data_IF_955309231385
#
_entry.id   IF_955309231385
#
_cell.length_a   1.000
_cell.length_b   1.000
_cell.length_c   1.000
_cell.angle_alpha   90.00
_cell.angle_beta   90.00
_cell.angle_gamma   90.00
#
_symmetry.space_group_name_H-M   'P 1'
#
loop_
_entity.id
_entity.type
_entity.pdbx_description
1 polymer ?
#
# COMPACT_ATOMS: atom_id res chain seq x y z
N UNK A 1 -21.20 -15.21 -41.48
CA UNK A 1 -20.41 -15.84 -40.30
C UNK A 1 -21.31 -16.90 -39.81
N UNK A 2 -20.86 -18.19 -39.85
CA UNK A 2 -22.14 -19.70 -39.75
C UNK A 2 -21.44 -19.71 -38.18
N UNK A 3 -19.96 -19.95 -37.80
CA UNK A 3 -19.32 -20.21 -36.88
C UNK A 3 -20.17 -19.10 -35.77
N UNK A 4 -20.24 -17.78 -35.93
CA UNK A 4 -20.69 -16.91 -34.93
C UNK A 4 -21.69 -16.72 -34.49
N UNK A 5 -23.24 -17.57 -35.15
CA UNK A 5 -24.34 -17.98 -35.00
C UNK A 5 -23.84 -19.20 -33.93
N UNK A 6 -23.15 -20.40 -34.23
CA UNK A 6 -22.99 -21.63 -33.25
C UNK A 6 -22.84 -21.43 -31.76
N UNK A 7 -21.89 -20.59 -31.69
CA UNK A 7 -21.69 -19.82 -30.60
C UNK A 7 -22.41 -18.76 -29.90
N UNK A 8 -23.32 -18.31 -30.36
CA UNK A 8 -24.28 -16.85 -29.94
C UNK A 8 -25.03 -18.16 -29.57
N UNK A 9 -26.05 -19.25 -30.13
CA UNK A 9 -27.21 -20.52 -29.56
C UNK A 9 -26.87 -20.96 -28.75
N UNK A 10 -25.41 -21.44 -28.07
CA UNK A 10 -24.50 -22.04 -27.60
C UNK A 10 -24.84 -21.27 -26.32
N UNK A 11 -24.45 -19.77 -26.19
CA UNK A 11 -24.48 -18.88 -24.95
C UNK A 11 -25.85 -18.73 -24.72
N UNK A 12 -26.81 -18.51 -25.76
CA UNK A 12 -28.37 -18.13 -25.03
C UNK A 12 -29.11 -19.31 -24.62
N UNK A 13 -28.39 -20.29 -25.03
CA UNK A 13 -28.99 -21.54 -24.42
C UNK A 13 -28.62 -21.82 -22.83
N UNK A 14 -27.02 -21.60 -22.66
CA UNK A 14 -26.33 -21.72 -21.31
C UNK A 14 -27.42 -20.45 -20.60
N UNK A 15 -27.47 -18.87 -20.86
CA UNK A 15 -28.07 -18.61 -20.42
C UNK A 15 -29.53 -18.55 -19.84
N UNK A 16 -30.35 -19.20 -20.78
CA UNK A 16 -31.63 -19.51 -20.68
C UNK A 16 -31.52 -20.90 -19.41
N UNK A 17 -30.84 -21.72 -19.75
CA UNK A 17 -30.88 -23.10 -18.50
C UNK A 17 -30.44 -22.39 -17.21
N UNK A 18 -29.51 -21.40 -17.37
CA UNK A 18 -29.27 -20.50 -15.85
C UNK A 18 -29.87 -19.46 -15.22
N UNK A 19 -30.84 -19.23 -16.11
CA UNK A 19 -31.87 -18.08 -15.59
C UNK A 19 -30.97 -16.82 -16.19
N UNK A 20 -31.84 -15.34 -16.47
CA UNK A 20 -31.07 -14.43 -16.24
C UNK A 20 -31.78 -13.37 -15.39
N UNK A 21 -30.94 -13.27 -14.06
CA UNK A 21 -31.21 -12.58 -12.82
C UNK A 21 -32.08 -13.04 -11.79
N UNK A 22 -31.66 -14.53 -11.30
CA UNK A 22 -31.93 -15.28 -10.37
C UNK A 22 -31.10 -14.40 -8.90
N UNK A 23 -32.23 -13.55 -8.59
CA UNK A 23 -31.89 -12.97 -7.43
C UNK A 23 -31.40 -13.78 -6.37
N UNK A 24 -30.72 -13.64 -5.01
CA UNK A 24 -30.22 -14.86 -4.38
C UNK A 24 -31.78 -14.84 -3.75
N UNK A 25 -32.04 -16.32 -3.07
CA UNK A 25 -33.51 -16.73 -2.24
C UNK A 25 -33.00 -16.25 -1.36
N UNK A 26 -34.21 -15.48 -0.29
CA UNK A 26 -34.06 -14.87 0.96
C UNK A 26 -33.72 -15.68 2.00
N UNK A 27 -33.91 -17.50 1.78
CA UNK A 27 -34.00 -18.58 2.51
C UNK A 27 -32.63 -19.20 2.27
N UNK A 28 -31.75 -18.54 1.16
CA UNK A 28 -30.62 -19.51 1.16
C UNK A 28 -29.63 -19.60 1.86
N UNK A 29 -29.30 -18.79 3.07
CA UNK A 29 -28.41 -18.86 4.31
C UNK A 29 -28.87 -19.62 5.55
N UNK A 30 -30.36 -19.66 5.41
CA UNK A 30 -31.27 -20.33 7.08
C UNK A 30 -31.30 -21.59 6.85
N UNK A 31 -31.38 -22.28 4.87
CA UNK A 31 -31.83 -23.54 5.01
C UNK A 31 -31.04 -24.64 4.07
N UNK A 32 -29.61 -23.83 4.44
CA UNK A 32 -28.30 -24.58 4.30
C UNK A 32 -28.05 -25.45 5.81
N UNK A 33 -28.44 -26.83 5.25
CA UNK A 33 -27.88 -27.46 6.83
C UNK A 33 -26.11 -27.56 7.33
N UNK A 34 -25.53 -27.50 6.40
CA UNK A 34 -24.17 -27.22 6.27
C UNK A 34 -23.75 -25.63 5.75
N UNK A 35 -23.40 -24.87 6.27
CA UNK A 35 -23.18 -23.87 5.56
C UNK A 35 -22.13 -23.64 4.80
N UNK A 36 -22.58 -22.79 3.97
CA UNK A 36 -21.22 -23.06 2.20
C UNK A 36 -19.92 -22.72 2.81
N UNK A 37 -19.58 -22.25 3.92
CA UNK A 37 -17.76 -22.47 4.13
C UNK A 37 -17.60 -23.53 4.81
N UNK A 38 -18.37 -24.11 5.53
CA UNK A 38 -17.97 -25.68 5.86
C UNK A 38 -17.94 -26.63 5.02
N UNK A 39 -19.13 -26.45 4.17
CA UNK A 39 -19.27 -28.06 3.45
C UNK A 39 -17.82 -27.04 2.18
N UNK A 40 -17.36 -26.48 1.62
CA UNK A 40 -15.80 -26.03 1.41
C UNK A 40 -14.53 -26.86 2.23
N UNK A 41 -14.95 -26.92 3.65
CA UNK A 41 -13.62 -27.37 4.14
C UNK A 41 -13.88 -28.95 4.51
N UNK A 42 -15.15 -29.67 4.50
CA UNK A 42 -15.58 -31.00 4.14
C UNK A 42 -15.06 -31.78 2.86
N UNK A 43 -15.63 -30.87 1.72
CA UNK A 43 -15.14 -31.10 0.60
C UNK A 43 -13.64 -30.65 0.10
N UNK A 44 -13.10 -29.84 0.92
CA UNK A 44 -11.79 -29.87 0.54
C UNK A 44 -10.47 -30.58 0.25
N UNK A 45 -10.31 -32.06 0.41
CA UNK A 45 -9.79 -33.12 -0.02
C UNK A 45 -10.63 -33.53 -1.48
N UNK A 46 -11.79 -33.24 -2.00
CA UNK A 46 -12.67 -33.92 -3.23
C UNK A 46 -11.90 -32.34 -4.24
N UNK A 47 -12.19 -31.70 -3.78
CA UNK A 47 -11.53 -29.81 -4.20
C UNK A 47 -9.86 -29.93 -4.67
N UNK A 48 -9.29 -30.40 -3.84
CA UNK A 48 -7.59 -29.95 -4.08
C UNK A 48 -7.97 -31.92 -5.28
N UNK A 49 -8.24 -32.93 -5.23
CA UNK A 49 -8.25 -33.74 -5.82
C UNK A 49 -8.81 -33.85 -7.38
N UNK A 50 -9.92 -32.80 -7.39
CA UNK A 50 -10.16 -31.84 -8.69
C UNK A 50 -9.70 -31.54 -9.08
N UNK A 51 -8.65 -30.56 -8.33
CA UNK A 51 -7.69 -29.66 -9.09
C UNK A 51 -6.52 -30.21 -9.74
N UNK A 52 -5.94 -31.35 -9.00
CA UNK A 52 -4.98 -32.21 -9.32
C UNK A 52 -5.02 -32.87 -10.80
N UNK A 53 -6.08 -33.36 -10.85
CA UNK A 53 -6.73 -34.34 -11.96
C UNK A 53 -7.17 -33.25 -12.99
N UNK A 54 -7.77 -32.39 -12.40
CA UNK A 54 -7.93 -31.24 -13.91
C UNK A 54 -6.16 -30.72 -14.16
N UNK A 55 -5.29 -30.63 -13.38
CA UNK A 55 -4.01 -30.07 -13.34
C UNK A 55 -3.29 -31.24 -14.23
N UNK A 56 -3.89 -32.97 -14.23
CA UNK A 56 -3.09 -34.10 -14.79
C UNK A 56 -3.54 -33.76 -16.16
N UNK A 57 -5.13 -33.78 -16.89
CA UNK A 57 -5.71 -33.68 -17.73
C UNK A 57 -5.20 -32.61 -18.47
N UNK A 58 -5.17 -31.38 -18.04
CA UNK A 58 -5.22 -30.33 -18.84
C UNK A 58 -3.35 -30.73 -19.12
N UNK A 59 -2.25 -31.30 -18.58
CA UNK A 59 -0.93 -31.61 -19.03
C UNK A 59 -1.44 -32.89 -20.05
N UNK A 60 -1.79 -33.07 -20.19
CA UNK A 60 -2.40 -34.82 -21.34
C UNK A 60 -2.96 -34.78 -22.01
N UNK A 61 -4.10 -33.93 -21.80
CA UNK A 61 -4.73 -33.03 -23.32
C UNK A 61 -3.87 -32.01 -24.11
N UNK A 62 -2.59 -31.65 -23.59
CA UNK A 62 -1.45 -30.76 -23.97
C UNK A 62 -0.33 -31.30 -24.49
N UNK A 63 -0.18 -33.04 -24.52
CA UNK A 63 0.36 -33.49 -25.00
C UNK A 63 -0.13 -34.49 -26.51
N UNK A 64 -1.39 -34.04 -26.60
CA UNK A 64 -1.92 -34.77 -28.02
C UNK A 64 -2.52 -34.16 -29.07
N UNK A 65 -2.03 -32.11 -28.72
CA UNK A 65 -2.40 -31.29 -29.94
C UNK A 65 -1.68 -30.35 -29.88
N UNK A 66 -0.39 -30.51 -30.91
CA UNK A 66 0.92 -29.52 -30.63
C UNK A 66 0.57 -28.05 -31.43
N UNK A 67 -0.76 -27.75 -31.73
CA UNK A 67 -0.29 -26.71 -33.03
C UNK A 67 -1.40 -25.48 -32.24
N UNK A 68 -2.25 -25.64 -31.05
CA UNK A 68 -3.10 -24.66 -30.42
C UNK A 68 -2.64 -24.52 -28.77
N UNK A 69 -1.74 -23.59 -28.16
CA UNK A 69 -1.78 -23.31 -26.61
C UNK A 69 -2.73 -22.72 -26.34
N UNK A 70 -3.07 -23.29 -25.26
CA UNK A 70 -4.64 -22.40 -24.41
C UNK A 70 -3.84 -21.17 -23.66
N UNK A 71 -4.22 -20.27 -24.28
CA UNK A 71 -3.68 -19.11 -23.46
C UNK A 71 -4.36 -18.32 -22.35
N UNK A 72 -3.53 -18.17 -21.43
CA UNK A 72 -4.17 -17.73 -20.00
C UNK A 72 -4.38 -16.55 -20.01
N UNK A 73 -6.17 -17.15 -19.18
CA UNK A 73 -6.90 -15.88 -19.00
C UNK A 73 -6.18 -14.51 -18.88
N UNK A 74 -5.74 -13.82 -19.33
CA UNK A 74 -5.90 -11.92 -18.70
C UNK A 74 -6.89 -11.21 -19.36
N UNK A 75 -7.14 -10.36 -18.48
CA UNK A 75 -8.66 -9.75 -18.76
C UNK A 75 -8.57 -8.56 -20.39
N UNK A 76 -10.17 -8.79 -20.37
CA UNK A 76 -10.21 -7.63 -21.48
C UNK A 76 -10.51 -6.16 -20.34
N UNK A 77 -9.55 -5.82 -21.93
CA UNK A 77 -10.06 -4.49 -21.67
C UNK A 77 -10.62 -4.70 -23.33
N UNK A 78 -11.62 -3.60 -24.13
CA UNK A 78 -11.92 -3.96 -25.20
C UNK A 78 -11.30 -2.50 -26.46
N UNK A 79 -11.44 -2.12 -27.68
CA UNK A 79 -10.30 -2.42 -28.39
C UNK A 79 -10.33 -1.79 -29.33
N UNK A 80 -9.39 -1.54 -30.29
CA UNK A 80 -8.76 -1.60 -31.08
C UNK A 80 -7.53 -1.46 -31.87
N UNK A 81 -7.66 -1.80 -32.90
CA UNK A 81 -5.75 -1.79 -33.67
C UNK A 81 -5.48 -3.93 -33.99
N UNK A 82 -5.99 -4.59 -34.79
CA UNK A 82 -5.61 -5.92 -35.15
C UNK A 82 -4.22 -5.38 -35.92
N UNK A 83 -2.87 -5.90 -35.28
CA UNK A 83 -2.16 -6.76 -35.99
C UNK A 83 -0.75 -7.31 -34.93
N UNK A 84 -0.87 -8.80 -35.06
CA UNK A 84 0.30 -9.17 -34.32
C UNK A 84 1.78 -9.13 -35.02
N UNK A 85 2.73 -8.42 -34.69
CA UNK A 85 4.12 -8.57 -35.12
C UNK A 85 4.89 -9.25 -33.73
N UNK A 86 4.99 -10.71 -34.34
CA UNK A 86 5.83 -11.35 -33.37
C UNK A 86 7.38 -10.81 -33.17
N UNK A 87 8.13 -10.47 -32.27
CA UNK A 87 9.69 -10.05 -32.41
C UNK A 87 10.21 -8.54 -33.24
N UNK A 88 9.79 -7.79 -32.12
CA UNK A 88 10.78 -6.89 -32.68
C UNK A 88 11.86 -6.60 -31.41
N UNK A 89 12.46 -7.54 -31.60
CA UNK A 89 13.89 -7.33 -31.08
C UNK A 89 14.37 -6.13 -31.10
N UNK A 90 14.62 -5.29 -30.23
CA UNK A 90 15.52 -4.33 -30.01
C UNK A 90 16.28 -3.48 -31.21
N UNK A 91 15.57 -3.62 -32.11
CA UNK A 91 15.26 -2.57 -33.17
C UNK A 91 15.82 -1.49 -32.47
N UNK A 92 16.36 -0.36 -32.48
CA UNK A 92 16.20 0.39 -31.27
C UNK A 92 15.33 1.78 -31.33
N UNK A 93 14.61 1.54 -30.43
CA UNK A 93 13.12 2.63 -30.41
C UNK A 93 14.39 3.88 -30.59
N UNK A 94 13.33 4.55 -31.94
CA UNK A 94 13.83 5.87 -32.63
C UNK A 94 12.47 6.86 -31.81
N UNK A 95 12.87 7.75 -32.13
CA UNK A 95 11.68 9.25 -31.88
C UNK A 95 10.90 8.99 -33.15
N UNK A 96 9.37 9.10 -33.00
CA UNK A 96 8.57 8.56 -34.39
C UNK A 96 8.63 10.33 -34.65
N UNK A 97 7.82 10.41 -36.24
CA UNK A 97 8.11 11.48 -37.02
C UNK A 97 6.21 12.71 -36.04
N UNK A 98 6.63 13.89 -35.40
CA UNK A 98 5.49 14.36 -34.59
C UNK A 98 5.43 13.97 -33.18
N UNK A 99 6.76 12.83 -32.80
CA UNK A 99 6.58 12.84 -31.53
C UNK A 99 7.23 13.56 -30.54
N UNK A 100 6.89 13.94 -29.60
CA UNK A 100 7.76 14.72 -28.21
C UNK A 100 7.94 13.72 -27.44
N UNK A 101 10.04 14.26 -27.13
CA UNK A 101 10.76 13.51 -26.48
C UNK A 101 9.95 12.65 -25.32
N UNK A 102 8.97 13.21 -24.33
CA UNK A 102 8.65 12.87 -23.63
C UNK A 102 7.66 11.39 -23.53
N UNK A 103 6.93 11.44 -24.74
CA UNK A 103 6.36 10.32 -25.45
C UNK A 103 7.58 9.15 -26.02
N UNK A 104 8.39 9.82 -26.32
CA UNK A 104 9.59 8.47 -26.47
C UNK A 104 9.95 7.92 -25.35
N UNK A 105 10.39 8.65 -24.56
CA UNK A 105 10.90 8.03 -22.78
C UNK A 105 9.53 7.12 -22.76
N UNK A 106 8.28 7.71 -22.63
CA UNK A 106 7.31 6.71 -21.83
C UNK A 106 7.16 5.24 -23.04
N UNK A 107 7.33 5.17 -24.10
CA UNK A 107 7.73 4.09 -25.14
C UNK A 107 9.14 3.44 -24.86
N UNK A 108 9.24 3.80 -24.54
CA UNK A 108 10.73 3.19 -23.71
C UNK A 108 10.89 2.75 -22.82
N UNK A 109 10.45 3.44 -21.61
CA UNK A 109 9.97 3.02 -20.31
C UNK A 109 9.39 1.83 -20.61
N UNK A 110 8.06 2.02 -21.07
CA UNK A 110 6.73 0.71 -21.25
C UNK A 110 7.06 -0.20 -22.21
N UNK A 111 8.49 -0.50 -22.47
CA UNK A 111 8.97 -1.38 -23.29
C UNK A 111 9.81 -1.95 -22.12
N UNK A 112 10.72 -1.67 -21.55
CA UNK A 112 11.39 -2.07 -21.04
C UNK A 112 11.05 -1.97 -19.75
N UNK A 113 9.91 -2.17 -19.07
CA UNK A 113 9.03 -1.98 -18.02
C UNK A 113 9.08 -3.65 -17.20
N UNK A 114 8.70 -4.56 -18.42
CA UNK A 114 8.37 -5.80 -18.39
C UNK A 114 9.37 -6.91 -18.43
N UNK A 115 11.09 -6.65 -18.54
CA UNK A 115 12.16 -6.89 -18.30
C UNK A 115 12.69 -6.12 -17.05
N UNK A 116 12.54 -5.21 -16.58
CA UNK A 116 13.13 -4.79 -15.28
C UNK A 116 12.04 -5.56 -14.33
N UNK A 117 10.62 -5.62 -13.84
CA UNK A 117 9.93 -6.46 -13.35
C UNK A 117 9.96 -7.20 -12.84
N UNK A 118 10.43 -8.20 -14.29
CA UNK A 118 10.66 -9.90 -14.35
C UNK A 118 12.10 -9.88 -13.44
N UNK A 119 13.12 -9.20 -13.96
CA UNK A 119 14.54 -9.69 -13.18
C UNK A 119 14.47 -8.57 -11.18
N UNK A 120 13.52 -7.67 -11.06
CA UNK A 120 12.95 -7.43 -10.01
C UNK A 120 12.61 -8.78 -9.38
N UNK A 121 11.16 -9.64 -10.04
CA UNK A 121 10.93 -11.04 -9.23
C UNK A 121 11.56 -12.37 -9.31
N UNK A 122 12.70 -11.87 -9.94
CA UNK A 122 13.77 -13.23 -10.54
C UNK A 122 14.92 -12.74 -9.13
N UNK A 123 15.16 -11.79 -8.56
CA UNK A 123 16.11 -11.49 -7.97
C UNK A 123 15.37 -11.73 -6.24
N UNK A 124 13.92 -10.85 -6.36
CA UNK A 124 13.47 -11.48 -5.02
C UNK A 124 12.83 -12.41 -4.53
N UNK A 125 12.69 -13.77 -5.48
CA UNK A 125 12.94 -15.22 -5.51
C UNK A 125 14.54 -15.51 -5.06
N UNK A 126 15.07 -15.32 -5.39
CA UNK A 126 16.50 -15.58 -5.06
C UNK A 126 17.27 -15.66 -3.96
N UNK A 127 16.94 -14.03 -3.17
CA UNK A 127 17.04 -13.83 -2.41
C UNK A 127 16.16 -14.45 -0.80
N UNK A 128 14.91 -14.78 -1.01
CA UNK A 128 14.62 -15.64 -0.70
C UNK A 128 14.47 -16.99 -0.17
N UNK A 129 15.37 -17.42 -1.16
CA UNK A 129 16.01 -18.93 -1.07
C UNK A 129 17.23 -18.93 -0.33
N UNK A 130 18.10 -17.79 -0.63
CA UNK A 130 19.71 -17.61 0.08
C UNK A 130 19.20 -17.67 1.04
N UNK A 131 17.76 -16.82 1.90
CA UNK A 131 17.83 -16.61 3.00
C UNK A 131 17.39 -17.57 3.87
N UNK A 132 16.33 -18.24 3.17
CA UNK A 132 15.70 -19.90 3.85
C UNK A 132 16.89 -21.10 3.88
N UNK A 133 18.06 -20.73 3.04
CA UNK A 133 18.93 -21.86 2.92
C UNK A 133 19.62 -21.36 3.97
N UNK A 134 20.09 -20.30 4.35
CA UNK A 134 20.85 -19.34 5.98
C UNK A 134 20.37 -19.59 6.88
N UNK A 135 19.24 -19.54 6.91
CA UNK A 135 18.16 -20.10 8.36
C UNK A 135 18.68 -21.56 8.48
N UNK A 136 18.53 -22.22 7.43
CA UNK A 136 18.27 -24.24 7.34
C UNK A 136 19.89 -24.17 7.69
N UNK A 137 20.89 -23.84 7.39
CA UNK A 137 22.14 -23.75 7.89
C UNK A 137 22.55 -23.18 8.79
N UNK A 138 22.22 -22.64 9.50
CA UNK A 138 21.78 -21.96 10.57
C UNK A 138 21.76 -22.91 11.71
N UNK A 139 20.52 -23.32 11.42
CA UNK A 139 19.43 -24.91 12.34
C UNK A 139 20.40 -26.16 12.34
N UNK A 140 21.13 -26.69 11.51
CA UNK A 140 21.85 -27.36 10.88
C UNK A 140 23.02 -27.35 11.75
N UNK A 141 23.23 -26.59 11.49
CA UNK A 141 25.34 -26.38 12.35
C UNK A 141 24.92 -25.93 14.01
N UNK A 142 23.46 -25.73 14.76
CA UNK A 142 23.24 -25.21 16.32
C UNK A 142 23.05 -26.72 16.93
N UNK A 143 22.51 -27.61 15.97
CA UNK A 143 22.59 -29.24 16.54
C UNK A 143 23.39 -30.04 16.37
N UNK A 144 25.17 -29.92 16.03
CA UNK A 144 26.20 -30.03 15.99
C UNK A 144 27.49 -29.74 17.07
N UNK A 145 27.00 -28.71 17.63
CA UNK A 145 28.09 -27.64 18.41
C UNK A 145 27.93 -28.23 19.96
N UNK A 146 27.40 -29.24 20.07
CA UNK A 146 26.98 -29.93 21.71
C UNK A 146 27.81 -30.70 22.41
N UNK A 147 29.04 -30.68 21.36
CA UNK A 147 30.03 -31.67 22.58
C UNK A 147 31.52 -31.24 22.79
N UNK A 148 32.85 -31.10 23.05
CA UNK A 148 33.71 -30.91 23.45
C UNK A 148 34.12 -29.21 23.49
N UNK A 149 35.14 -29.59 24.56
CA UNK A 149 35.57 -28.45 24.89
C UNK A 149 37.26 -27.79 24.28
N UNK A 150 37.48 -26.61 24.26
CA UNK A 150 39.12 -25.87 23.76
C UNK A 150 40.07 -26.09 24.85
N UNK A 151 41.73 -25.51 24.22
CA UNK A 151 41.64 -24.42 23.93
C UNK A 151 42.92 -24.31 22.92
N UNK A 152 43.45 -23.57 22.00
CA UNK A 152 44.28 -22.86 21.98
C UNK A 152 44.66 -21.34 21.36
N UNK A 153 45.53 -20.48 21.23
CA UNK A 153 45.73 -19.73 20.57
C UNK A 153 46.29 -19.26 19.02
N UNK A 154 46.05 -18.53 17.95
CA UNK A 154 46.24 -17.27 17.86
C UNK A 154 45.95 -16.40 17.61
N UNK A 155 45.65 -14.57 17.85
CA UNK A 155 45.58 -13.49 17.24
C UNK A 155 45.18 -12.71 16.04
N UNK A 156 44.21 -12.18 16.06
CA UNK A 156 44.21 -10.69 15.20
C UNK A 156 43.10 -10.29 15.81
N UNK A 157 43.52 -8.55 15.76
CA UNK A 157 42.48 -7.28 16.39
C UNK A 157 40.66 -7.67 15.31
N UNK A 158 39.98 -7.02 16.04
CA UNK A 158 39.53 -6.21 16.47
C UNK A 158 38.78 -5.54 17.72
N UNK A 159 38.88 -4.42 18.22
CA UNK A 159 38.09 -3.92 19.62
C UNK A 159 36.57 -3.95 19.25
N UNK A 160 36.06 -4.73 20.50
CA UNK A 160 35.49 -4.35 21.88
C UNK A 160 34.59 -3.37 21.46
N UNK A 161 33.24 -3.30 21.84
CA UNK A 161 32.07 -4.13 23.06
C UNK A 161 30.75 -3.46 23.19
N UNK A 162 29.87 -4.70 23.20
CA UNK A 162 28.90 -5.12 24.69
C UNK A 162 29.13 -3.84 25.12
N UNK A 163 27.78 -3.87 26.06
CA UNK A 163 26.02 -4.83 26.02
C UNK A 163 25.10 -3.98 26.19
N UNK A 164 24.07 -4.12 26.35
CA UNK A 164 22.91 -5.74 26.60
C UNK A 164 21.40 -5.84 26.65
N UNK A 165 20.89 -6.33 26.69
CA UNK A 165 20.98 -7.69 27.48
C UNK A 165 19.64 -8.69 26.50
N UNK A 166 19.91 -9.92 26.53
CA UNK A 166 18.64 -10.94 26.07
C UNK A 166 18.34 -11.30 27.62
N UNK A 167 17.17 -11.52 27.84
CA UNK A 167 16.46 -12.31 28.83
C UNK A 167 15.12 -12.75 28.64
N UNK A 168 14.73 -14.06 28.74
CA UNK A 168 13.74 -15.28 28.96
C UNK A 168 12.54 -14.96 27.88
N UNK A 169 12.60 -16.20 27.12
CA UNK A 169 11.78 -17.06 26.51
C UNK A 169 11.60 -18.00 26.88
N UNK A 170 10.53 -18.13 28.01
CA UNK A 170 9.51 -19.26 28.20
C UNK A 170 8.46 -18.92 29.10
N UNK A 171 7.44 -18.86 28.88
CA UNK A 171 6.44 -18.83 29.47
C UNK A 171 5.21 -18.85 28.61
N UNK A 172 4.75 -20.17 28.33
CA UNK A 172 3.85 -20.90 27.27
C UNK A 172 2.91 -21.51 28.87
N UNK A 173 1.97 -21.10 29.27
CA UNK A 173 0.38 -21.46 30.07
C UNK A 173 -0.45 -20.70 29.83
N UNK A 174 -1.49 -20.56 29.48
CA UNK A 174 -2.87 -20.61 29.48
C UNK A 174 -3.68 -19.13 29.69
N UNK A 175 -4.98 -19.39 28.86
CA UNK A 175 -6.00 -17.78 29.40
C UNK A 175 -5.82 -16.93 29.52
N UNK A 176 -6.42 -15.87 28.08
CA UNK A 176 -7.82 -14.71 28.33
C UNK A 176 -7.35 -13.75 29.02
N UNK A 177 -6.41 -12.98 28.23
CA UNK A 177 -6.23 -11.52 28.90
C UNK A 177 -6.39 -10.65 27.21
N UNK A 178 -7.35 -9.47 27.44
CA UNK A 178 -7.85 -8.50 26.68
C UNK A 178 -6.52 -8.20 25.55
N UNK A 179 -6.84 -8.40 24.43
CA UNK A 179 -5.94 -7.63 23.43
C UNK A 179 -6.11 -6.24 23.14
N UNK A 180 -5.43 -5.64 24.35
CA UNK A 180 -4.92 -4.18 23.98
C UNK A 180 -4.41 -3.75 22.99
N UNK A 181 -5.15 -2.95 21.62
CA UNK A 181 -4.44 -2.59 20.44
C UNK A 181 -3.83 -1.63 20.80
N UNK A 182 -2.11 -2.08 20.18
CA UNK A 182 -1.09 -1.46 20.13
C UNK A 182 -0.57 0.42 19.67
N UNK A 183 -2.15 0.29 18.73
CA UNK A 183 -1.91 1.32 18.26
C UNK A 183 -2.83 2.60 19.14
N UNK A 184 -3.35 2.21 20.16
CA UNK A 184 -4.04 3.38 21.18
C UNK A 184 -3.42 4.84 21.06
N UNK A 185 -2.21 4.51 22.00
CA UNK A 185 -1.75 5.69 22.22
C UNK A 185 -0.69 6.44 20.99
N UNK A 186 -1.06 5.89 19.64
CA UNK A 186 -0.80 7.05 18.23
C UNK A 186 -1.34 7.39 18.16
N UNK A 187 -0.68 8.90 18.54
CA UNK A 187 -1.96 9.90 17.37
C UNK A 187 -2.58 10.05 16.30
N UNK A 188 -3.47 10.31 16.04
CA UNK A 188 -4.55 9.80 15.35
C UNK A 188 -4.66 11.22 14.89
N UNK A 189 -4.50 11.35 13.25
CA UNK A 189 -5.07 12.96 12.57
C UNK A 189 -6.11 12.91 12.83
N UNK A 190 -6.94 12.73 13.65
CA UNK A 190 -8.44 12.97 13.40
C UNK A 190 -8.71 12.96 15.10
N UNK A 191 -9.27 13.32 15.96
CA UNK A 191 -9.59 13.29 17.04
C UNK A 191 -10.96 12.34 17.05
N UNK A 192 -11.33 11.33 17.81
CA UNK A 192 -12.07 10.41 17.52
C UNK A 192 -12.96 11.12 19.30
N UNK A 193 -13.87 12.20 19.00
CA UNK A 193 -14.98 12.42 20.06
C UNK A 193 -15.53 11.16 20.11
N UNK A 194 -15.64 10.92 21.38
CA UNK A 194 -16.34 9.55 22.80
C UNK A 194 -17.02 10.04 23.22
N UNK A 195 -18.52 10.09 22.18
CA UNK A 195 -19.82 10.97 22.48
C UNK A 195 -20.70 9.64 22.42
N UNK A 196 -21.31 9.39 23.23
CA UNK A 196 -22.16 8.20 23.44
C UNK A 196 -23.51 8.59 22.92
N UNK A 197 -23.90 9.80 22.42
CA UNK A 197 -24.95 10.50 21.26
C UNK A 197 -24.40 11.22 20.59
N UNK A 198 -25.06 11.04 19.47
CA UNK A 198 -25.36 12.01 17.89
C UNK A 198 -25.44 13.27 18.30
N UNK A 199 -24.36 13.79 17.89
CA UNK A 199 -24.19 15.67 17.93
C UNK A 199 -25.16 15.96 16.26
N UNK A 200 -25.84 17.56 16.59
CA UNK A 200 -25.89 17.80 15.28
C UNK A 200 -25.05 18.69 14.70
N UNK A 201 -25.12 18.27 13.37
CA UNK A 201 -23.89 18.92 12.21
C UNK A 201 -23.64 20.17 12.51
N UNK A 202 -24.65 21.01 13.53
CA UNK A 202 -23.45 22.74 13.82
C UNK A 202 -22.95 22.08 15.04
N UNK A 203 -23.12 21.19 16.18
CA UNK A 203 -22.20 21.27 17.06
C UNK A 203 -20.82 20.34 16.60
N UNK A 204 -20.40 19.99 15.59
CA UNK A 204 -19.22 18.77 14.77
C UNK A 204 -18.29 20.34 14.38
N UNK A 205 -18.82 21.75 14.27
CA UNK A 205 -17.71 23.04 13.98
C UNK A 205 -16.73 22.67 14.51
N UNK A 206 -15.92 22.15 14.70
CA UNK A 206 -14.08 22.31 15.28
C UNK A 206 -13.23 23.14 14.88
N UNK A 207 -12.94 23.95 15.34
CA UNK A 207 -11.62 25.43 15.10
C UNK A 207 -10.92 24.71 14.46
N UNK A 208 -10.07 24.85 13.22
CA UNK A 208 -9.09 24.50 12.46
C UNK A 208 -7.82 24.04 12.83
N UNK A 209 -7.49 23.29 13.19
CA UNK A 209 -6.41 22.83 13.46
C UNK A 209 -5.24 24.02 13.64
N UNK A 210 -4.58 24.17 15.05
CA UNK A 210 -3.53 25.10 14.94
C UNK A 210 -2.01 24.11 15.07
N UNK A 211 -1.63 24.23 13.98
CA UNK A 211 -0.19 23.38 14.32
C UNK A 211 0.92 24.24 14.87
N UNK A 212 1.19 24.09 15.92
CA UNK A 212 1.87 24.56 16.96
C UNK A 212 3.44 24.32 16.73
N UNK A 213 3.62 23.12 16.31
CA UNK A 213 4.98 22.61 16.26
C UNK A 213 4.93 21.92 14.96
N UNK A 214 6.33 22.06 13.91
CA UNK A 214 6.88 21.89 12.85
C UNK A 214 6.72 20.10 12.73
N UNK A 215 6.34 19.89 11.68
CA UNK A 215 6.50 18.31 11.47
C UNK A 215 7.87 17.99 11.37
N UNK A 216 8.48 16.69 12.39
CA UNK A 216 9.48 16.25 12.64
C UNK A 216 10.49 15.88 11.32
N UNK A 217 10.99 17.05 11.09
CA UNK A 217 12.11 17.16 10.02
C UNK A 217 12.30 18.70 9.18
N UNK A 218 11.24 19.47 9.42
CA UNK A 218 11.44 20.40 8.78
C UNK A 218 12.41 21.12 9.75
N UNK A 219 13.49 22.00 8.99
CA UNK A 219 14.20 22.88 10.06
C UNK A 219 13.55 25.01 9.74
N UNK A 220 13.39 25.15 10.89
CA UNK A 220 13.17 26.72 10.65
C UNK A 220 13.76 27.17 10.11
N UNK A 221 12.72 28.38 9.07
CA UNK A 221 13.91 29.66 9.06
C UNK A 221 14.39 30.38 10.06
N UNK A 222 15.38 30.45 10.37
CA UNK A 222 15.87 30.96 11.14
C UNK A 222 16.40 32.60 10.42
N UNK A 223 15.83 33.65 10.99
CA UNK A 223 16.17 35.05 10.08
C UNK A 223 17.33 35.24 11.00
N UNK A 224 18.53 35.73 10.68
CA UNK A 224 19.68 35.80 11.08
C UNK A 224 19.62 37.64 11.82
N UNK A 225 20.36 37.49 12.94
CA UNK A 225 19.88 38.67 13.85
C UNK A 225 18.88 39.55 14.31
N UNK A 226 18.36 38.58 15.48
CA UNK A 226 18.60 39.83 16.98
C UNK A 226 18.06 38.77 18.30
N UNK A 227 18.72 39.34 19.51
CA UNK A 227 18.50 38.95 20.90
C UNK A 227 16.84 39.86 21.17
N UNK A 228 16.25 39.05 21.60
CA UNK A 228 14.72 39.41 21.84
C UNK A 228 14.04 38.26 22.39
N UNK A 229 13.82 37.73 23.53
CA UNK A 229 13.01 36.43 23.33
C UNK A 229 11.39 36.83 23.63
N UNK A 230 10.83 37.11 22.68
CA UNK A 230 8.96 37.07 22.14
C UNK A 230 8.79 35.79 21.21
N UNK A 231 7.65 35.78 21.19
CA UNK A 231 7.27 34.47 20.84
C UNK A 231 6.86 35.08 19.00
N UNK A 232 7.91 34.98 18.64
CA UNK A 232 7.45 34.81 17.13
C UNK A 232 6.79 33.98 16.58
N UNK A 233 5.30 34.07 15.86
CA UNK A 233 4.45 33.43 15.27
C UNK A 233 4.56 33.02 13.72
N UNK A 234 4.59 31.66 13.25
CA UNK A 234 4.82 31.19 12.00
C UNK A 234 4.43 31.93 10.72
N UNK A 235 3.68 33.26 11.42
CA UNK A 235 3.35 34.15 10.34
C UNK A 235 4.42 35.80 10.00
N UNK A 236 5.27 35.76 11.34
CA UNK A 236 6.06 36.68 11.14
C UNK A 236 7.38 36.32 10.32
N UNK A 237 7.76 35.11 10.00
CA UNK A 237 8.75 34.73 8.76
C UNK A 237 8.26 34.53 7.43
N UNK A 238 6.80 34.58 7.32
CA UNK A 238 5.97 34.63 5.76
C UNK A 238 6.16 35.79 4.88
N UNK A 239 5.98 37.26 5.55
CA UNK A 239 5.70 38.18 4.91
C UNK A 239 7.12 38.89 4.86
N UNK A 240 7.28 39.65 3.65
CA UNK A 240 8.19 40.97 3.32
C UNK A 240 8.59 41.82 4.24
N UNK A 241 9.09 42.63 4.67
CA UNK A 241 9.49 43.62 5.22
C UNK A 241 9.12 44.81 4.87
N UNK A 242 8.90 44.20 3.40
CA UNK A 242 8.05 45.94 2.99
C UNK A 242 6.26 45.81 3.54
N UNK A 243 6.08 44.88 3.23
CA UNK A 243 4.40 44.02 3.29
C UNK A 243 4.47 44.33 4.80
N UNK A 244 4.91 43.97 5.50
CA UNK A 244 4.80 44.12 6.93
C UNK A 244 4.38 45.76 7.45
N UNK A 245 5.66 46.27 7.09
CA UNK A 245 5.57 47.73 7.28
C UNK A 245 3.94 48.69 6.68
N UNK A 246 3.80 47.91 5.44
CA UNK A 246 2.24 48.58 5.03
C UNK A 246 1.21 48.24 5.77
N UNK A 247 1.20 46.95 6.12
CA UNK A 247 0.07 46.20 7.11
C UNK A 247 0.25 47.12 8.59
N UNK A 248 1.42 47.33 9.07
CA UNK A 248 1.63 48.02 10.17
C UNK A 248 0.64 49.61 10.32
N UNK A 249 1.47 50.20 9.48
CA UNK A 249 0.44 51.74 8.57
C UNK A 249 -0.95 51.17 8.31
N UNK A 250 -1.35 50.18 8.01
CA UNK A 250 -3.22 50.59 8.23
C UNK A 250 -3.60 50.23 9.35
N UNK A 251 -2.88 49.20 10.28
CA UNK A 251 -3.17 49.44 11.42
C UNK A 251 -3.56 50.42 12.47
N UNK A 252 -2.59 51.56 12.05
CA UNK A 252 -2.30 52.59 12.42
C UNK A 252 -3.48 53.52 12.67
N UNK A 253 -3.38 53.97 11.36
CA UNK A 253 -4.50 54.51 11.06
C UNK A 253 -6.17 53.88 11.29
N UNK A 254 -6.30 53.01 11.20
CA UNK A 254 -7.65 51.71 11.81
C UNK A 254 -7.85 51.96 13.57
N UNK A 255 -6.74 52.48 14.42
CA UNK A 255 -6.61 52.64 15.95
C UNK A 255 -6.55 53.66 16.03
N UNK A 256 -6.51 55.13 15.11
CA UNK A 256 -6.57 56.52 15.28
C UNK A 256 -8.20 56.96 14.64
N UNK A 257 -9.19 55.91 13.15
CA UNK A 257 -10.15 56.32 13.21
C UNK A 257 -11.19 55.79 14.55
N UNK A 258 -10.51 54.48 14.80
CA UNK A 258 -11.23 53.95 16.03
C UNK A 258 -11.43 54.90 17.22
N UNK A 259 -10.36 55.19 17.68
CA UNK A 259 -10.55 56.37 18.51
C UNK A 259 -10.97 57.91 18.68
N UNK A 260 -10.82 58.25 17.36
CA UNK A 260 -12.18 59.31 17.37
C UNK A 260 -12.98 58.81 17.04
N UNK A 261 -13.97 58.07 16.56
CA UNK A 261 -14.75 57.37 16.71
C UNK A 261 -15.55 57.13 17.74
N UNK A 262 -14.72 56.57 18.71
CA UNK A 262 -14.57 55.99 20.39
C UNK A 262 -15.06 57.68 21.16
N UNK A 263 -14.25 58.49 20.98
CA UNK A 263 -14.21 60.12 21.55
C UNK A 263 -15.64 60.75 20.74
N UNK A 264 -15.99 60.44 19.96
CA UNK A 264 -17.18 60.95 18.92
C UNK A 264 -18.67 60.80 20.02
N UNK A 265 -18.28 58.76 20.27
CA UNK A 265 -19.33 58.15 20.98
C UNK A 265 -19.35 58.17 22.56
N UNK A 266 -18.37 59.06 23.00
CA UNK A 266 -18.09 59.61 24.45
C UNK A 266 -18.61 60.74 24.86
N UNK A 267 -18.57 61.46 23.68
CA UNK A 267 -18.98 62.50 23.79
C UNK A 267 -20.60 63.20 23.23
N UNK A 268 -21.45 62.70 23.24
CA UNK A 268 -22.64 62.43 22.83
C UNK A 268 -23.53 61.48 23.72
#
# INVERSE_FOLDING_TARGET
>A
MPHKKAKRSLREQERSKQGRDVAPSKNALSNEVVPKCVSRVLDAAKVQQEWHNKKRKLSEDQRGNDDEKPAKRKRKAAPDGAQGAKNSKSAGIKIQQGETLSHFNRRVEESMRPLVRDAMQSSAATARKVKKDEEEAAASSKSSKSQKAAPTDVKSSRTTKKAQAESDANAIKNHSAIVQDKHKDRPKDFAALSTSAPRRLNDIVTAPPEIKKLPRGAKPNQPSNAEGKKTSSLRDGVLSMAQKAMLEGERDRVIEAYRELKKRNAAG
#
